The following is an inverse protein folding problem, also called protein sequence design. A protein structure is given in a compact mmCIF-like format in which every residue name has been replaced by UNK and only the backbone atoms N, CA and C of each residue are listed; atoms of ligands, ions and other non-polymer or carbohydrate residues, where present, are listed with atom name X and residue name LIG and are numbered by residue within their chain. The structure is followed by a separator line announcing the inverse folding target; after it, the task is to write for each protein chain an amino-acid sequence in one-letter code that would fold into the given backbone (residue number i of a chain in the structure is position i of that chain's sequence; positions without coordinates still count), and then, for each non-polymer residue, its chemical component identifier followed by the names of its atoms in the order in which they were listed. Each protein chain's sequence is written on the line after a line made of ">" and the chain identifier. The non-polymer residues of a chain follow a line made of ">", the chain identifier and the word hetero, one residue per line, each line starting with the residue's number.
data_IF_433889297645
#
_entry.id   IF_433889297645
#
_cell.length_a   1.000
_cell.length_b   1.000
_cell.length_c   1.000
_cell.angle_alpha   90.00
_cell.angle_beta   90.00
_cell.angle_gamma   90.00
#
_symmetry.space_group_name_H-M   'P 1'
#
loop_
_entity.id
_entity.type
_entity.pdbx_description
1 polymer ?
#
# COMPACT_ATOMS: atom_id res chain seq x y z
N UNK A 1 7.15 -14.43 17.37
CA UNK A 1 5.64 -13.76 16.82
C UNK A 1 4.76 -14.90 17.75
N UNK A 2 4.64 -15.78 17.61
CA UNK A 2 3.20 -16.75 17.88
C UNK A 2 2.63 -15.90 19.60
N UNK A 3 4.04 -16.04 20.51
CA UNK A 3 3.28 -15.48 21.73
C UNK A 3 3.23 -13.89 21.71
N UNK A 4 3.86 -13.15 20.73
CA UNK A 4 2.86 -11.55 20.93
C UNK A 4 1.83 -11.45 20.91
N UNK A 5 1.17 -12.25 19.64
CA UNK A 5 0.28 -11.98 19.11
C UNK A 5 -0.82 -12.84 20.42
N UNK A 6 -0.74 -13.57 20.74
CA UNK A 6 -1.59 -14.50 22.35
C UNK A 6 -1.38 -13.17 22.91
N UNK A 7 -0.58 -12.46 23.46
CA UNK A 7 -0.48 -11.23 23.98
C UNK A 7 -1.39 -9.90 24.17
N UNK A 8 -1.30 -9.74 22.77
CA UNK A 8 -2.30 -9.05 22.10
C UNK A 8 -3.67 -8.85 21.72
N UNK A 9 -3.98 -10.33 21.88
CA UNK A 9 -5.33 -10.41 21.88
C UNK A 9 -5.67 -10.25 23.13
N UNK A 10 -4.76 -10.80 23.97
CA UNK A 10 -5.43 -10.77 25.60
C UNK A 10 -5.22 -9.11 25.82
N UNK A 11 -4.75 -8.42 25.20
CA UNK A 11 -4.80 -6.76 25.52
C UNK A 11 -5.80 -6.51 24.79
N UNK A 12 -6.22 -6.57 23.58
CA UNK A 12 -7.27 -5.92 22.60
C UNK A 12 -8.75 -5.90 23.65
N UNK A 13 -8.74 -7.55 24.06
CA UNK A 13 -9.83 -8.38 24.72
C UNK A 13 -10.06 -7.65 26.30
N UNK A 14 -9.18 -6.95 26.64
CA UNK A 14 -9.45 -6.79 27.99
C UNK A 14 -10.81 -5.64 27.73
N UNK A 15 -11.14 -5.46 29.46
CA UNK A 15 -12.62 -4.88 29.67
C UNK A 15 -11.89 -4.15 30.52
N UNK A 16 -12.34 -2.48 30.59
CA UNK A 16 -12.62 -1.80 28.78
C UNK A 16 -11.72 -2.28 28.03
N UNK A 17 -11.93 -2.20 26.92
CA UNK A 17 -11.17 -1.93 25.69
C UNK A 17 -10.16 -0.78 25.61
N UNK A 18 -8.96 -1.28 25.34
CA UNK A 18 -8.04 0.06 25.19
C UNK A 18 -8.42 0.69 24.54
N UNK A 19 -7.46 2.26 24.42
CA UNK A 19 -8.31 2.75 23.26
C UNK A 19 -7.34 2.63 21.90
N UNK A 20 -7.69 3.13 20.67
CA UNK A 20 -6.57 2.57 19.17
C UNK A 20 -5.49 3.23 19.32
N UNK A 21 -5.44 4.73 19.98
CA UNK A 21 -4.12 5.46 20.50
C UNK A 21 -3.13 4.91 21.13
N UNK A 22 -3.58 4.11 22.45
CA UNK A 22 -2.73 3.30 23.10
C UNK A 22 -2.12 1.75 22.78
N UNK A 23 -3.25 1.36 22.09
CA UNK A 23 -2.65 0.18 20.90
C UNK A 23 -1.50 -0.05 19.76
N UNK A 24 -1.55 1.61 19.53
CA UNK A 24 -0.64 2.14 18.49
C UNK A 24 0.83 2.30 19.53
N UNK A 25 0.65 2.94 20.15
CA UNK A 25 1.62 3.42 21.39
C UNK A 25 2.68 1.72 21.60
N UNK A 26 1.88 1.29 21.97
CA UNK A 26 2.09 -0.14 23.31
C UNK A 26 2.67 -1.29 22.10
N UNK A 27 1.85 -1.59 20.87
CA UNK A 27 1.95 -2.20 19.64
C UNK A 27 2.63 -1.60 18.29
N UNK A 28 3.59 -0.82 18.47
CA UNK A 28 4.19 -0.07 17.23
C UNK A 28 4.34 -1.26 16.22
N UNK A 29 5.02 -2.27 16.34
CA UNK A 29 5.51 -3.08 15.24
C UNK A 29 4.21 -3.41 14.55
N UNK A 30 3.06 -3.81 15.18
CA UNK A 30 1.94 -4.40 14.50
C UNK A 30 1.22 -3.41 13.30
N UNK A 31 1.56 -1.86 13.68
CA UNK A 31 1.46 -0.76 12.70
C UNK A 31 2.18 -0.76 11.69
N UNK A 32 3.30 -1.63 11.89
CA UNK A 32 4.31 -1.63 10.74
C UNK A 32 3.24 -2.05 9.33
N UNK A 33 3.99 -1.65 8.06
CA UNK A 33 2.79 -2.51 6.80
C UNK A 33 3.35 -3.91 7.32
N UNK A 34 4.71 -4.43 7.08
CA UNK A 34 4.61 -5.65 7.18
C UNK A 34 4.45 -6.79 8.11
N UNK A 35 4.54 -6.31 9.72
CA UNK A 35 3.91 -7.02 10.59
C UNK A 35 2.28 -7.01 10.44
N UNK A 36 1.56 -5.91 9.84
CA UNK A 36 0.27 -5.96 9.26
C UNK A 36 0.18 -6.95 8.32
N UNK A 37 0.86 -7.27 7.58
CA UNK A 37 0.42 -8.47 6.72
C UNK A 37 1.13 -9.68 6.73
N UNK A 38 1.79 -9.46 7.80
CA UNK A 38 2.38 -11.25 8.17
C UNK A 38 1.29 -11.39 8.99
N UNK A 39 1.04 -10.70 9.91
CA UNK A 39 -0.16 -10.80 11.27
C UNK A 39 -1.39 -11.31 10.13
N UNK A 40 -1.72 -10.68 9.53
CA UNK A 40 -2.92 -10.49 8.88
C UNK A 40 -2.46 -12.69 7.78
N UNK A 41 -1.94 -12.17 7.16
CA UNK A 41 -1.54 -13.96 6.59
C UNK A 41 -1.56 -15.08 7.53
N UNK A 42 -1.44 -14.59 8.98
CA UNK A 42 -0.81 -15.64 9.97
C UNK A 42 -2.26 -16.02 10.41
N UNK A 43 -3.46 -15.07 10.58
CA UNK A 43 -4.69 -14.83 10.74
C UNK A 43 -6.14 -15.22 10.06
N UNK A 44 -5.31 -15.38 8.60
CA UNK A 44 -6.54 -15.70 7.25
C UNK A 44 -5.75 -16.65 6.39
N UNK A 45 -4.66 -16.80 6.57
CA UNK A 45 -4.23 -17.89 5.39
C UNK A 45 -3.76 -17.58 4.30
N UNK A 46 -4.07 -15.75 4.18
CA UNK A 46 -4.09 -15.10 2.94
C UNK A 46 -2.82 -14.35 2.98
N UNK A 47 -2.42 -14.61 2.08
CA UNK A 47 -1.25 -13.56 1.80
C UNK A 47 -1.85 -12.13 0.92
N UNK A 48 -2.23 -10.83 1.41
CA UNK A 48 -2.27 -9.76 1.35
C UNK A 48 -1.40 -9.14 -0.10
N UNK A 49 -0.19 -9.37 -0.39
CA UNK A 49 0.30 -8.82 -1.59
C UNK A 49 0.62 -9.73 -2.45
N UNK A 50 0.69 -11.00 -2.67
CA UNK A 50 0.52 -11.85 -3.49
C UNK A 50 -1.28 -11.73 -3.94
N UNK A 51 -2.11 -11.54 -3.16
CA UNK A 51 -4.04 -11.31 -3.95
C UNK A 51 -3.54 -9.92 -4.60
N UNK A 52 -3.19 -9.12 -4.26
CA UNK A 52 -3.34 -7.67 -4.67
C UNK A 52 -2.70 -7.88 -6.32
N UNK A 53 -1.22 -8.53 -6.04
CA UNK A 53 -0.52 -8.88 -7.47
C UNK A 53 -1.28 -9.55 -8.69
N UNK A 54 -1.95 -11.01 -7.89
CA UNK A 54 -2.64 -11.45 -8.73
C UNK A 54 -4.15 -10.76 -9.24
N UNK A 55 -4.81 -10.05 -8.28
CA UNK A 55 -5.75 -9.12 -9.29
C UNK A 55 -5.61 -8.11 -9.84
N UNK A 56 -4.13 -7.50 -9.47
CA UNK A 56 -4.08 -6.47 -10.56
C UNK A 56 -3.35 -7.41 -11.56
N UNK A 57 -2.88 -8.23 -11.84
CA UNK A 57 -2.55 -8.89 -13.32
C UNK A 57 -3.59 -9.49 -14.02
N UNK A 58 -4.66 -9.38 -12.90
CA UNK A 58 -5.91 -10.51 -13.67
C UNK A 58 -6.66 -9.52 -14.09
N UNK A 59 -7.05 -8.50 -13.82
CA UNK A 59 -8.42 -7.05 -13.88
C UNK A 59 -7.63 -6.13 -14.14
N UNK A 60 -6.25 -5.87 -14.05
CA UNK A 60 -5.81 -4.63 -14.58
C UNK A 60 -6.19 -4.02 -15.92
N UNK A 61 -5.96 -4.73 -16.97
CA UNK A 61 -6.49 -4.29 -18.39
C UNK A 61 -8.03 -3.68 -18.12
N UNK A 62 -9.20 -4.62 -17.65
CA UNK A 62 -10.34 -4.47 -17.12
C UNK A 62 -10.43 -3.47 -16.87
N UNK A 63 -9.82 -2.86 -15.44
CA UNK A 63 -10.28 -1.50 -14.61
C UNK A 63 -9.43 -0.19 -15.95
N UNK A 64 -8.33 -0.29 -16.72
CA UNK A 64 -7.95 0.68 -17.55
C UNK A 64 -8.61 1.00 -18.69
N UNK A 65 -9.38 -0.19 -19.61
CA UNK A 65 -10.14 -0.15 -20.69
C UNK A 65 -11.81 0.68 -19.81
N UNK A 66 -12.05 0.19 -18.61
CA UNK A 66 -12.75 0.90 -18.09
C UNK A 66 -12.97 2.30 -17.99
N UNK A 67 -11.79 2.57 -17.39
CA UNK A 67 -11.03 3.76 -16.88
C UNK A 67 -11.18 4.86 -18.24
N UNK A 68 -10.71 4.07 -19.26
CA UNK A 68 -10.79 4.75 -20.39
C UNK A 68 -11.94 5.34 -20.80
N UNK A 69 -13.02 4.41 -20.42
CA UNK A 69 -14.63 5.26 -21.12
C UNK A 69 -15.01 6.52 -20.06
N UNK A 70 -14.41 6.62 -19.10
CA UNK A 70 -14.92 7.98 -18.11
C UNK A 70 -14.95 8.98 -18.69
N UNK A 71 -15.98 10.19 -18.99
CA UNK A 71 -15.58 11.25 -19.23
C UNK A 71 -15.10 11.89 -17.98
N UNK A 72 -13.97 11.53 -17.62
CA UNK A 72 -13.55 12.59 -16.39
C UNK A 72 -11.79 13.49 -16.43
N UNK A 73 -11.78 14.15 -16.65
CA UNK A 73 -10.25 14.92 -17.15
C UNK A 73 -9.17 14.05 -16.38
N UNK A 74 -9.14 14.56 -14.55
CA UNK A 74 -8.10 13.76 -14.11
C UNK A 74 -7.86 12.19 -14.38
N UNK A 75 -8.85 11.32 -14.72
CA UNK A 75 -8.70 9.94 -15.19
C UNK A 75 -7.90 9.80 -16.73
N UNK A 76 -8.10 11.05 -17.51
CA UNK A 76 -7.77 10.74 -18.79
C UNK A 76 -6.17 11.59 -18.27
N UNK A 77 -5.64 12.05 -17.73
CA UNK A 77 -4.51 12.75 -17.33
C UNK A 77 -3.38 11.43 -17.03
N UNK A 78 -3.94 10.83 -15.99
CA UNK A 78 -3.39 10.01 -15.77
C UNK A 78 -3.10 8.54 -16.37
N UNK A 79 -4.20 8.32 -17.01
CA UNK A 79 -4.37 7.77 -18.31
C UNK A 79 -2.68 7.67 -19.59
N UNK A 80 -2.89 9.27 -20.05
CA UNK A 80 -2.09 9.76 -20.41
C UNK A 80 -0.45 9.79 -20.25
N UNK A 81 -0.04 9.78 -19.05
CA UNK A 81 1.19 9.91 -18.40
C UNK A 81 1.58 8.16 -18.55
N UNK A 82 1.04 7.38 -18.94
CA UNK A 82 0.92 5.61 -18.61
C UNK A 82 1.78 5.33 -20.25
N UNK A 83 2.85 4.70 -19.72
CA UNK A 83 3.72 3.85 -21.32
C UNK A 83 3.02 2.33 -20.99
N UNK A 84 2.55 1.50 -21.90
CA UNK A 84 1.77 0.96 -22.03
C UNK A 84 2.95 -0.41 -22.19
N UNK A 85 4.18 -0.69 -22.17
CA UNK A 85 5.09 -1.08 -21.64
C UNK A 85 5.50 -1.31 -20.21
N UNK A 86 5.07 -0.55 -19.29
CA UNK A 86 5.72 -0.57 -18.03
C UNK A 86 4.70 -1.03 -16.87
N UNK A 87 5.36 -1.41 -15.87
CA UNK A 87 4.25 -2.10 -14.70
C UNK A 87 2.77 -1.43 -14.53
N UNK A 88 2.15 -2.05 -14.56
CA UNK A 88 0.22 -1.51 -14.65
C UNK A 88 0.06 -1.04 -13.15
N UNK A 89 0.80 -1.43 -12.36
CA UNK A 89 0.04 -1.61 -10.69
C UNK A 89 -0.02 -0.20 -10.11
N UNK A 90 0.81 0.96 -10.37
CA UNK A 90 1.18 1.58 -10.01
C UNK A 90 -0.35 2.82 -10.95
N UNK A 91 0.26 2.81 -11.71
CA UNK A 91 -1.24 3.21 -12.46
C UNK A 91 -2.69 2.77 -12.41
N UNK A 92 -3.09 1.44 -12.01
CA UNK A 92 -3.88 1.17 -11.61
C UNK A 92 -4.68 1.54 -10.34
N UNK A 93 -3.43 1.48 -9.31
CA UNK A 93 -3.84 1.77 -7.86
C UNK A 93 -4.40 3.57 -7.72
N UNK A 94 -3.55 4.10 -8.60
CA UNK A 94 -3.74 5.51 -8.74
C UNK A 94 -5.31 5.84 -9.26
N UNK A 95 -5.34 4.95 -10.36
CA UNK A 95 -6.80 5.35 -11.24
C UNK A 95 -7.43 4.91 -10.05
N UNK A 96 -7.65 3.92 -9.59
CA UNK A 96 -8.50 3.23 -7.96
C UNK A 96 -8.58 4.22 -7.35
N UNK A 97 -7.82 5.12 -6.98
CA UNK A 97 -7.88 5.66 -5.97
C UNK A 97 -8.56 6.93 -6.57
N UNK A 98 -8.49 7.57 -7.47
CA UNK A 98 -8.75 8.65 -8.08
C UNK A 98 -10.30 8.78 -8.56
N UNK A 99 -11.18 7.08 -8.87
CA UNK A 99 -12.30 6.86 -9.17
C UNK A 99 -12.93 6.70 -7.95
N UNK A 100 -12.81 6.30 -6.70
CA UNK A 100 -13.24 6.61 -5.45
C UNK A 100 -12.84 7.58 -4.78
N UNK A 101 -11.98 8.44 -5.38
CA UNK A 101 -12.24 9.89 -4.44
C UNK A 101 -11.35 9.20 -3.00
N UNK A 102 -10.84 8.85 -3.36
CA UNK A 102 -9.55 8.49 -2.05
C UNK A 102 -8.57 9.44 -2.05
N UNK A 103 -7.79 10.15 -0.88
CA UNK A 103 -6.79 10.84 -0.92
C UNK A 103 -5.43 10.21 -1.59
N UNK A 104 -4.95 10.72 -2.40
CA UNK A 104 -3.51 9.84 -2.76
C UNK A 104 -2.17 9.96 -1.28
N UNK A 105 -2.73 10.64 -0.73
CA UNK A 105 -1.46 10.87 0.50
C UNK A 105 -2.03 9.42 1.28
N UNK A 106 -3.11 8.51 1.47
CA UNK A 106 -2.98 7.51 1.89
C UNK A 106 -2.47 6.38 0.82
N UNK A 107 -2.30 6.00 -0.05
CA UNK A 107 -1.48 5.68 -0.72
C UNK A 107 0.25 5.82 -0.65
N UNK A 108 0.48 7.05 -0.07
CA UNK A 108 2.18 7.35 0.36
C UNK A 108 2.11 6.42 2.18
N UNK A 109 2.52 5.00 2.15
CA UNK A 109 3.37 4.57 3.36
C UNK A 109 4.17 5.82 3.57
N UNK A 110 4.12 6.24 4.66
CA UNK A 110 4.88 7.09 5.40
C UNK A 110 5.88 6.01 5.48
N UNK A 111 7.03 5.80 4.57
CA UNK A 111 8.32 5.02 4.65
C UNK A 111 9.11 5.12 6.08
N UNK A 112 9.18 4.24 7.08
CA UNK A 112 9.26 4.29 8.21
C UNK A 112 11.30 5.13 8.40
N UNK A 113 11.21 6.43 8.53
CA UNK A 113 12.34 7.35 8.48
C UNK A 113 13.35 6.77 9.40
N UNK A 114 13.41 6.11 10.13
CA UNK A 114 14.42 5.31 10.84
C UNK A 114 15.29 4.58 9.92
N UNK A 115 15.08 4.36 8.48
CA UNK A 115 16.07 3.82 7.30
C UNK A 115 16.17 5.02 6.59
N UNK A 116 16.21 6.37 6.26
CA UNK A 116 16.43 7.39 5.92
C UNK A 116 17.81 8.20 5.84
N UNK A 117 18.18 7.84 7.58
CA UNK A 117 19.47 9.00 7.11
C UNK A 117 20.79 8.94 6.37
N UNK A 118 20.45 7.92 5.32
CA UNK A 118 21.65 7.85 4.01
C UNK A 118 20.90 9.01 2.63
N UNK A 119 19.91 8.80 2.24
CA UNK A 119 19.78 9.92 1.28
C UNK A 119 18.80 10.62 1.05
N UNK A 120 19.21 11.79 0.56
CA UNK A 120 18.31 13.29 -0.15
C UNK A 120 17.10 13.17 -0.70
N UNK A 121 16.19 13.57 -0.37
CA UNK A 121 14.83 13.11 -1.63
C UNK A 121 14.61 14.42 -3.08
N UNK A 122 15.00 13.14 -3.65
CA UNK A 122 14.88 13.82 -5.20
C UNK A 122 14.14 12.98 -6.21
N UNK A 123 12.68 12.27 -6.08
CA UNK A 123 12.36 11.64 -6.73
C UNK A 123 11.37 10.77 -5.42
N UNK A 124 9.92 10.78 -6.40
CA UNK A 124 8.92 9.51 -6.05
C UNK A 124 9.15 8.37 -5.60
N UNK A 125 8.99 7.57 -4.96
CA UNK A 125 9.29 6.24 -4.20
C UNK A 125 7.51 5.61 -4.12
N UNK A 126 7.70 4.76 -4.34
CA UNK A 126 7.17 3.02 -3.74
C UNK A 126 7.81 1.88 -3.79
N UNK A 127 7.96 1.76 -2.80
CA UNK A 127 8.54 0.64 -1.88
C UNK A 127 7.80 -1.02 -1.75
N UNK A 128 7.73 -1.58 -2.86
CA UNK A 128 7.25 -2.58 -2.28
C UNK A 128 8.60 -3.33 -2.22
N UNK A 129 8.98 -4.20 -1.15
CA UNK A 129 9.52 -5.09 -0.66
C UNK A 129 10.87 -5.64 -1.64
N UNK A 130 11.56 -4.29 -1.73
CA UNK A 130 13.24 -4.80 -2.42
C UNK A 130 13.19 -4.09 -3.97
N UNK A 131 12.22 -3.36 -4.56
CA UNK A 131 12.07 -2.93 -5.89
C UNK A 131 11.76 -1.53 -5.73
N UNK A 132 12.56 -0.33 -5.57
CA UNK A 132 12.62 0.65 -6.18
C UNK A 132 11.92 0.97 -7.69
N UNK A 133 10.47 1.25 -7.42
CA UNK A 133 9.87 1.56 -8.60
C UNK A 133 9.82 3.46 -8.82
N UNK A 134 10.73 3.89 -9.76
CA UNK A 134 11.04 5.31 -9.63
C UNK A 134 11.57 5.93 -10.74
N UNK A 135 10.96 6.91 -11.32
CA UNK A 135 11.75 7.07 -12.85
C UNK A 135 13.33 7.26 -12.79
N UNK A 136 13.90 6.67 -14.10
CA UNK A 136 15.66 6.35 -14.09
C UNK A 136 16.00 7.97 -13.94
N UNK A 137 16.81 8.50 -13.41
CA UNK A 137 17.41 9.72 -13.61
C UNK A 137 18.33 9.57 -14.79
N UNK A 138 17.46 10.10 -16.06
CA UNK A 138 18.98 10.36 -16.92
C UNK A 138 20.01 11.54 -16.33
N UNK A 139 21.04 11.49 -16.16
CA UNK A 139 22.41 11.74 -15.49
C UNK A 139 22.32 12.46 -14.16
#
# INVERSE_FOLDING_TARGET
>A
MEKTYVILRKYLNKVPAAAMSEIKQEWLFLFSQKCLFSHFGLLTEVDVLQKLQEAISRRGQTILDYCATLDNPKIRDVLACYDPDSEKAACILLLLMLYFKEPKERLMLEVDVTMTMMMKPSGWLISIEGHVMGPHPFF
#
